data_IF_217973928070
#
_entry.id   IF_217973928070
#
_cell.length_a   1.000
_cell.length_b   1.000
_cell.length_c   1.000
_cell.angle_alpha   90.00
_cell.angle_beta   90.00
_cell.angle_gamma   90.00
#
_symmetry.space_group_name_H-M   'P 1'
#
loop_
_entity.id
_entity.type
_entity.pdbx_description
1 polymer ?
#
# COMPACT_ATOMS: atom_id res chain seq x y z
N UNK A 1 -1.91 -42.64 -11.85
CA UNK A 1 -0.63 -41.60 -11.74
C UNK A 1 -1.01 -40.24 -11.02
N UNK A 2 -0.27 -40.07 -9.47
CA UNK A 2 -0.56 -39.03 -8.66
C UNK A 2 0.39 -37.98 -9.09
N UNK A 3 0.05 -36.96 -9.55
CA UNK A 3 0.54 -35.60 -9.51
C UNK A 3 1.41 -35.14 -8.20
N UNK A 4 2.19 -35.80 -8.79
CA UNK A 4 3.44 -35.19 -6.94
C UNK A 4 3.59 -33.81 -7.61
N UNK A 5 2.42 -33.39 -6.22
CA UNK A 5 2.80 -31.50 -6.30
C UNK A 5 4.13 -31.25 -5.29
N UNK A 6 5.27 -30.94 -6.09
CA UNK A 6 6.48 -30.42 -5.86
C UNK A 6 6.88 -29.00 -5.19
N UNK A 7 5.87 -29.27 -4.16
CA UNK A 7 6.23 -28.01 -2.92
C UNK A 7 7.88 -27.89 -2.82
N UNK A 8 7.36 -26.76 -3.61
CA UNK A 8 9.53 -26.76 -3.07
C UNK A 8 9.51 -26.75 -1.53
N UNK A 9 10.56 -27.05 -1.46
CA UNK A 9 11.07 -27.66 0.14
C UNK A 9 11.22 -26.01 0.76
N UNK A 10 10.47 -25.94 1.57
CA UNK A 10 10.56 -24.38 1.85
C UNK A 10 12.07 -24.45 2.62
N UNK A 11 12.67 -23.07 2.16
CA UNK A 11 13.95 -22.88 2.10
C UNK A 11 13.65 -22.30 4.00
N UNK A 12 14.67 -22.69 4.81
CA UNK A 12 14.92 -22.34 6.10
C UNK A 12 15.27 -20.79 6.17
N UNK A 13 14.28 -20.36 6.81
CA UNK A 13 14.15 -18.49 6.67
C UNK A 13 15.58 -18.16 7.84
N UNK A 14 16.60 -17.79 7.55
CA UNK A 14 17.46 -16.58 8.13
C UNK A 14 17.46 -16.00 8.93
N UNK A 15 17.39 -15.78 9.92
CA UNK A 15 17.82 -14.51 10.79
C UNK A 15 18.05 -13.41 10.41
N UNK A 16 17.76 -12.45 9.84
CA UNK A 16 18.10 -11.26 9.53
C UNK A 16 18.05 -9.96 10.36
N UNK A 17 17.89 -10.08 11.48
CA UNK A 17 17.32 -8.72 12.56
C UNK A 17 15.86 -8.59 13.01
N UNK A 18 15.04 -9.02 12.13
CA UNK A 18 13.91 -9.02 11.89
C UNK A 18 12.86 -9.84 13.06
N UNK A 19 12.85 -10.03 13.96
CA UNK A 19 12.61 -10.87 14.72
C UNK A 19 11.13 -11.01 14.46
N UNK A 20 10.12 -10.46 13.84
CA UNK A 20 8.90 -10.39 14.14
C UNK A 20 8.54 -10.97 12.81
N UNK A 21 8.97 -10.63 11.32
CA UNK A 21 9.23 -11.42 10.36
C UNK A 21 9.75 -12.50 10.40
N UNK A 22 10.70 -12.69 10.74
CA UNK A 22 11.97 -14.22 10.89
C UNK A 22 10.52 -15.20 11.77
N UNK A 23 10.03 -14.58 12.95
CA UNK A 23 9.43 -15.68 13.45
C UNK A 23 8.12 -16.23 12.69
N UNK A 24 7.44 -15.22 12.27
CA UNK A 24 5.75 -15.75 11.56
C UNK A 24 6.73 -16.73 10.42
N UNK A 25 7.68 -16.64 9.26
CA UNK A 25 8.11 -17.64 8.63
C UNK A 25 8.53 -19.02 9.34
N UNK A 26 9.14 -18.80 10.17
CA UNK A 26 10.01 -19.95 11.00
C UNK A 26 8.70 -20.65 11.81
N UNK A 27 7.91 -19.97 12.23
CA UNK A 27 6.35 -20.72 13.08
C UNK A 27 5.74 -21.20 11.82
N UNK A 28 5.60 -20.74 10.43
CA UNK A 28 4.62 -21.25 9.53
C UNK A 28 5.61 -22.72 9.15
N UNK A 29 7.01 -22.36 8.79
CA UNK A 29 7.96 -23.73 8.50
C UNK A 29 7.35 -24.89 9.61
N UNK A 30 8.01 -24.77 11.18
CA UNK A 30 7.92 -25.63 11.79
C UNK A 30 6.15 -25.78 11.62
N UNK A 31 5.30 -25.63 11.65
CA UNK A 31 3.45 -25.65 11.47
C UNK A 31 3.79 -26.63 10.30
N UNK A 32 3.93 -26.44 9.13
CA UNK A 32 4.25 -27.41 7.96
C UNK A 32 4.98 -28.48 8.35
N UNK A 33 5.23 -28.61 9.22
CA UNK A 33 6.17 -29.78 9.43
C UNK A 33 5.77 -30.65 10.63
N UNK A 34 4.69 -29.90 11.29
CA UNK A 34 4.43 -31.07 12.24
C UNK A 34 4.83 -30.54 13.71
N UNK A 35 6.04 -29.96 13.62
CA UNK A 35 6.80 -29.95 15.04
C UNK A 35 6.60 -28.68 15.95
N UNK A 36 5.62 -27.78 15.72
CA UNK A 36 5.26 -26.61 16.42
C UNK A 36 4.85 -27.21 17.64
N UNK A 37 3.93 -28.10 17.84
CA UNK A 37 3.42 -28.28 18.86
C UNK A 37 4.43 -28.91 20.16
N UNK A 38 5.21 -29.67 19.66
CA UNK A 38 6.47 -30.09 20.30
C UNK A 38 7.12 -28.69 21.13
N UNK A 39 7.89 -27.88 20.21
CA UNK A 39 7.98 -26.44 20.35
C UNK A 39 7.80 -25.66 21.62
N UNK A 40 6.13 -25.84 21.12
CA UNK A 40 5.57 -24.83 22.09
C UNK A 40 5.04 -25.65 23.56
N UNK A 41 5.02 -26.86 23.36
CA UNK A 41 4.48 -27.75 24.94
C UNK A 41 6.36 -27.93 25.70
N UNK A 42 6.88 -28.08 24.68
CA UNK A 42 8.27 -28.83 25.49
C UNK A 42 8.52 -30.00 25.63
N UNK A 43 9.03 -30.81 25.58
CA UNK A 43 8.79 -32.48 26.05
C UNK A 43 9.07 -32.45 27.65
N UNK A 44 8.21 -32.52 27.96
CA UNK A 44 7.84 -32.61 29.36
C UNK A 44 8.82 -34.30 29.47
N UNK A 45 9.92 -34.34 30.26
CA UNK A 45 10.76 -35.54 30.69
C UNK A 45 9.57 -35.86 31.62
N UNK A 46 9.22 -37.50 31.80
CA UNK A 46 8.28 -37.42 32.98
C UNK A 46 9.62 -38.58 33.72
N UNK A 47 9.18 -37.85 35.51
CA UNK A 47 10.26 -38.30 36.35
C UNK A 47 10.60 -39.69 36.67
N UNK A 48 9.28 -40.83 35.76
CA UNK A 48 9.99 -41.62 35.85
C UNK A 48 9.61 -42.67 34.62
N UNK A 49 10.43 -42.58 33.90
CA UNK A 49 10.53 -43.59 32.57
C UNK A 49 10.33 -45.09 32.46
N UNK A 50 10.31 -45.32 33.87
CA UNK A 50 9.89 -47.20 34.34
C UNK A 50 8.51 -47.42 34.22
N UNK A 51 7.64 -46.70 34.64
CA UNK A 51 5.98 -46.66 34.84
C UNK A 51 5.37 -46.19 33.27
N UNK A 52 5.76 -46.06 32.31
CA UNK A 52 5.38 -45.74 31.39
C UNK A 52 4.66 -47.12 30.43
N UNK A 53 3.53 -47.14 29.87
CA UNK A 53 3.38 -48.01 28.94
C UNK A 53 4.12 -48.19 27.86
N UNK A 54 4.32 -49.08 26.74
CA UNK A 54 4.73 -49.11 25.30
C UNK A 54 4.43 -47.75 24.86
N UNK A 55 2.79 -47.71 24.33
CA UNK A 55 3.20 -46.60 23.71
C UNK A 55 3.00 -45.08 24.34
N UNK A 56 3.53 -45.09 25.59
CA UNK A 56 3.96 -43.55 26.16
C UNK A 56 4.96 -43.62 25.87
N UNK A 57 6.07 -44.66 25.78
CA UNK A 57 7.33 -44.40 25.52
C UNK A 57 7.62 -44.17 23.74
N UNK A 58 6.68 -44.85 23.21
CA UNK A 58 7.04 -44.60 21.34
C UNK A 58 6.48 -42.64 21.52
N UNK A 59 5.49 -42.27 21.97
CA UNK A 59 5.09 -40.82 22.25
C UNK A 59 6.24 -40.08 22.27
N UNK A 60 6.84 -40.77 23.68
CA UNK A 60 8.15 -39.63 24.18
C UNK A 60 9.56 -39.69 23.10
N UNK A 61 9.37 -40.62 22.74
CA UNK A 61 10.45 -40.78 21.27
C UNK A 61 10.37 -39.90 20.56
N UNK A 62 9.25 -40.24 19.98
CA UNK A 62 8.06 -39.53 18.69
C UNK A 62 8.45 -37.68 18.58
N UNK A 63 7.83 -37.51 20.18
CA UNK A 63 8.44 -36.02 20.69
C UNK A 63 9.56 -35.47 20.45
N UNK A 64 10.86 -36.21 21.07
CA UNK A 64 11.99 -36.15 21.45
C UNK A 64 12.60 -36.07 19.71
N UNK A 65 12.19 -36.96 18.64
CA UNK A 65 12.48 -37.00 17.91
C UNK A 65 12.27 -35.71 16.86
N UNK A 66 11.33 -34.91 17.05
CA UNK A 66 10.41 -33.44 16.94
C UNK A 66 10.82 -32.75 17.43
N UNK A 67 11.67 -32.46 18.45
CA UNK A 67 12.46 -31.56 19.16
C UNK A 67 13.58 -31.15 18.31
N UNK A 68 14.25 -32.63 18.13
CA UNK A 68 15.66 -32.69 17.74
C UNK A 68 15.50 -31.82 16.20
N UNK A 69 14.57 -32.26 15.65
CA UNK A 69 14.37 -32.06 14.15
C UNK A 69 13.90 -30.09 14.39
N UNK A 70 12.91 -29.38 14.98
CA UNK A 70 12.71 -28.20 15.83
C UNK A 70 14.10 -27.73 16.06
N UNK A 71 15.08 -28.24 16.87
CA UNK A 71 15.92 -27.68 16.95
C UNK A 71 17.46 -27.39 16.03
N UNK A 72 17.29 -28.45 14.90
CA UNK A 72 18.22 -28.53 13.78
C UNK A 72 17.45 -27.50 12.88
N UNK A 73 16.43 -27.13 12.52
CA UNK A 73 16.10 -25.89 11.84
C UNK A 73 16.59 -24.30 12.37
N UNK A 74 15.92 -24.66 13.65
CA UNK A 74 16.80 -23.33 14.62
C UNK A 74 17.79 -23.14 14.12
N UNK A 75 18.88 -24.06 15.10
CA UNK A 75 19.99 -24.20 14.29
C UNK A 75 20.83 -23.65 13.03
N UNK A 76 19.99 -23.94 12.04
CA UNK A 76 19.98 -23.24 10.46
C UNK A 76 19.67 -22.60 10.02
N UNK A 77 18.94 -21.65 10.97
CA UNK A 77 18.61 -20.44 10.37
C UNK A 77 18.94 -19.08 11.59
N UNK A 78 19.81 -19.99 12.33
CA UNK A 78 20.31 -18.25 12.91
C UNK A 78 22.18 -18.37 13.17
N UNK A 79 22.30 -17.15 12.93
CA UNK A 79 23.77 -17.30 12.99
C UNK A 79 24.87 -17.49 13.45
N UNK A 80 26.49 -18.32 13.94
CA UNK A 80 26.99 -18.36 14.88
C UNK A 80 27.34 -17.12 16.36
N UNK A 81 27.32 -16.19 15.32
CA UNK A 81 27.32 -14.99 16.41
C UNK A 81 26.25 -14.74 17.15
N UNK A 82 24.91 -15.03 17.01
CA UNK A 82 23.63 -15.13 17.67
C UNK A 82 23.69 -16.09 18.57
N UNK A 83 24.00 -17.64 18.20
CA UNK A 83 23.92 -18.65 18.85
C UNK A 83 25.21 -18.92 19.98
N UNK A 84 26.25 -17.67 20.01
CA UNK A 84 27.37 -17.89 20.79
C UNK A 84 26.35 -16.66 22.05
N UNK A 85 25.12 -16.19 21.70
CA UNK A 85 24.69 -14.84 22.70
C UNK A 85 23.63 -15.94 23.61
N UNK A 86 22.75 -16.77 23.03
CA UNK A 86 21.70 -17.12 23.10
C UNK A 86 22.46 -18.48 24.60
N UNK A 87 21.62 -18.21 25.87
CA UNK A 87 22.01 -19.13 27.27
C UNK A 87 21.51 -20.06 27.23
N UNK A 88 19.76 -20.22 26.90
CA UNK A 88 19.79 -21.52 27.01
C UNK A 88 19.46 -22.33 25.71
N UNK A 89 19.86 -23.66 25.55
CA UNK A 89 19.42 -24.32 24.51
C UNK A 89 19.27 -26.17 24.43
N UNK A 90 18.95 -26.08 25.28
CA UNK A 90 18.33 -27.65 26.15
C UNK A 90 17.14 -28.12 24.67
N UNK A 91 16.56 -27.17 24.95
CA UNK A 91 15.34 -27.69 23.98
C UNK A 91 14.98 -26.86 22.95
N UNK A 92 14.10 -27.01 21.81
CA UNK A 92 13.90 -26.33 21.30
C UNK A 92 13.15 -25.31 21.50
N UNK A 93 12.09 -24.89 22.14
CA UNK A 93 11.61 -24.33 23.26
C UNK A 93 12.09 -23.28 23.75
N UNK A 94 13.58 -24.18 24.57
CA UNK A 94 14.05 -23.06 25.29
C UNK A 94 15.13 -22.18 24.31
N UNK A 95 15.41 -22.76 22.93
CA UNK A 95 15.94 -21.99 22.22
C UNK A 95 15.12 -20.55 21.30
N UNK A 96 13.61 -21.17 21.23
CA UNK A 96 12.67 -20.34 20.85
C UNK A 96 12.62 -19.23 21.61
N UNK A 97 12.76 -19.49 23.22
CA UNK A 97 12.14 -18.18 24.33
C UNK A 97 13.17 -17.35 24.27
N UNK A 98 14.76 -18.20 24.58
CA UNK A 98 15.81 -17.45 24.28
C UNK A 98 15.85 -16.15 23.25
N UNK A 99 15.81 -16.68 21.86
CA UNK A 99 15.55 -15.68 20.99
C UNK A 99 14.57 -14.57 21.06
N UNK A 100 13.35 -15.18 21.62
CA UNK A 100 12.21 -13.90 21.96
C UNK A 100 12.83 -13.20 22.75
N UNK A 101 13.21 -13.60 23.61
CA UNK A 101 13.85 -12.56 24.85
C UNK A 101 14.65 -11.80 24.12
N UNK A 102 15.20 -11.79 23.66
CA UNK A 102 16.82 -11.24 23.40
C UNK A 102 16.30 -10.21 22.04
N UNK A 103 15.90 -10.66 21.26
CA UNK A 103 15.19 -10.05 19.72
C UNK A 103 13.87 -9.25 19.55
N UNK A 104 13.02 -9.93 20.58
CA UNK A 104 11.81 -9.44 20.08
C UNK A 104 11.49 -8.15 21.31
N UNK A 105 12.72 -7.91 21.87
CA UNK A 105 12.59 -6.97 23.14
C UNK A 105 11.98 -6.91 24.10
N UNK A 106 11.93 -6.81 25.21
CA UNK A 106 11.20 -6.76 26.19
C UNK A 106 10.02 -6.05 26.13
N UNK A 107 8.32 -6.13 27.25
CA UNK A 107 7.84 -5.50 27.04
C UNK A 107 7.44 -3.80 26.78
N UNK A 108 8.71 -3.16 27.17
CA UNK A 108 8.95 -1.75 27.78
C UNK A 108 9.76 -1.50 26.43
N UNK A 109 10.15 -1.94 25.96
CA UNK A 109 10.83 -1.79 24.01
C UNK A 109 9.51 -1.70 22.93
N UNK A 110 9.00 -2.72 23.10
CA UNK A 110 7.70 -2.49 22.23
C UNK A 110 6.31 -1.77 22.51
N UNK A 111 6.76 -1.28 23.74
CA UNK A 111 5.86 -0.13 24.11
C UNK A 111 6.42 1.20 23.42
N UNK A 112 7.85 1.50 23.78
CA UNK A 112 8.46 2.69 23.35
C UNK A 112 8.07 2.97 21.55
N UNK A 113 8.47 1.91 21.07
CA UNK A 113 8.65 1.42 19.82
C UNK A 113 7.10 2.33 19.07
N UNK A 114 6.11 1.36 19.42
CA UNK A 114 4.72 1.47 19.79
C UNK A 114 4.39 3.05 19.30
N UNK A 115 4.44 3.26 21.15
CA UNK A 115 4.78 5.16 21.36
C UNK A 115 4.91 6.29 19.74
N UNK A 116 6.22 5.02 19.39
CA UNK A 116 6.81 5.88 18.25
C UNK A 116 6.41 5.90 17.07
N UNK A 117 5.65 4.42 16.69
CA UNK A 117 4.99 4.51 15.71
C UNK A 117 3.46 5.14 15.33
N UNK A 118 3.21 5.24 16.63
CA UNK A 118 1.49 5.84 17.12
C UNK A 118 1.77 7.95 16.33
N UNK A 119 3.25 8.25 17.30
CA UNK A 119 2.76 9.61 16.65
C UNK A 119 3.11 9.22 15.27
N UNK A 120 3.81 8.77 14.65
CA UNK A 120 4.65 8.40 13.07
C UNK A 120 3.07 8.32 12.67
N UNK A 121 1.99 7.71 12.80
CA UNK A 121 0.88 7.50 12.30
C UNK A 121 -0.15 8.74 12.36
N UNK A 122 -0.15 9.34 13.41
CA UNK A 122 -0.80 10.92 13.51
C UNK A 122 0.08 11.66 12.86
N UNK A 123 1.25 12.13 12.88
CA UNK A 123 1.87 12.60 12.07
C UNK A 123 1.63 12.22 10.05
N UNK A 124 1.58 11.35 9.97
CA UNK A 124 1.36 10.45 8.43
C UNK A 124 0.50 11.56 7.66
N UNK A 125 0.97 11.94 6.75
CA UNK A 125 -0.13 12.78 5.42
C UNK A 125 0.49 12.55 4.33
N UNK A 126 -0.32 12.42 3.31
CA UNK A 126 -0.10 12.47 2.32
C UNK A 126 1.01 13.87 1.00
N UNK A 127 1.91 13.49 0.90
CA UNK A 127 2.79 14.52 0.70
C UNK A 127 2.36 15.09 -1.09
N UNK A 128 2.89 16.77 -0.97
CA UNK A 128 2.93 17.12 -2.59
C UNK A 128 3.32 16.07 -3.77
N UNK A 129 2.77 15.85 -5.03
CA UNK A 129 2.88 15.16 -6.07
C UNK A 129 2.86 13.20 -5.62
N UNK A 130 2.70 13.09 -4.74
CA UNK A 130 2.65 11.62 -3.93
C UNK A 130 1.51 10.68 -5.06
N UNK A 131 1.96 9.68 -5.52
CA UNK A 131 1.10 8.77 -5.84
C UNK A 131 -0.23 7.96 -4.60
N UNK A 132 -1.23 7.55 -4.95
CA UNK A 132 -1.69 7.43 -3.97
C UNK A 132 -1.39 5.98 -3.08
N UNK A 133 -1.11 4.98 -4.66
CA UNK A 133 -0.41 3.95 -4.33
C UNK A 133 1.26 4.16 -3.39
N UNK A 134 1.90 4.68 -3.28
CA UNK A 134 2.96 5.40 -2.41
C UNK A 134 2.40 5.41 -1.01
N UNK A 135 1.48 6.34 -1.21
CA UNK A 135 1.16 6.46 -0.60
C UNK A 135 -0.27 5.66 1.16
N UNK A 136 -0.58 5.43 0.37
CA UNK A 136 -1.20 3.45 1.02
C UNK A 136 -0.22 2.60 1.51
N UNK A 137 0.84 2.96 0.53
CA UNK A 137 1.91 1.68 1.20
C UNK A 137 2.87 2.33 2.30
N UNK A 138 2.76 3.49 2.70
CA UNK A 138 3.02 4.36 3.87
C UNK A 138 2.31 3.79 4.64
N UNK A 139 0.94 4.19 4.49
CA UNK A 139 0.03 4.02 5.90
C UNK A 139 0.29 2.34 6.31
N UNK A 140 0.32 1.53 5.30
CA UNK A 140 -0.13 0.22 5.36
C UNK A 140 1.14 -0.23 6.03
N UNK A 141 2.26 0.24 5.85
CA UNK A 141 3.48 -0.36 6.40
C UNK A 141 3.51 0.20 7.90
N UNK A 142 3.33 1.57 8.34
CA UNK A 142 3.25 1.78 9.92
C UNK A 142 2.19 0.83 10.76
N UNK A 143 1.03 1.12 9.88
CA UNK A 143 -0.52 0.00 10.73
C UNK A 143 -0.09 -1.37 10.43
N UNK A 144 0.85 -2.37 10.10
CA UNK A 144 1.53 -3.54 10.23
C UNK A 144 2.33 -3.44 11.14
N UNK A 145 3.11 -2.40 11.40
CA UNK A 145 3.94 -2.57 11.94
C UNK A 145 3.47 -2.09 13.87
N UNK A 146 2.51 -1.24 13.88
CA UNK A 146 1.22 -1.23 14.75
C UNK A 146 0.70 -2.31 15.49
N UNK A 147 0.73 -2.96 14.50
CA UNK A 147 0.04 -4.49 14.89
C UNK A 147 0.86 -5.30 15.18
N UNK A 148 1.88 -5.94 15.03
CA UNK A 148 2.94 -6.07 15.35
C UNK A 148 3.57 -5.99 16.55
N UNK A 149 3.26 -5.03 17.20
CA UNK A 149 3.58 -4.23 18.52
C UNK A 149 2.44 -4.06 19.50
N UNK A 150 1.36 -4.88 19.10
CA UNK A 150 -0.18 -5.95 19.52
C UNK A 150 -1.04 -4.39 19.47
N UNK A 151 -0.90 -3.38 18.72
CA UNK A 151 -1.80 -2.37 18.71
C UNK A 151 -3.27 -2.83 17.61
N UNK A 152 -4.40 -2.39 18.26
CA UNK A 152 -6.24 -3.02 17.40
C UNK A 152 -5.84 -2.06 16.94
N UNK A 153 -5.22 -2.01 15.39
CA UNK A 153 -5.40 -1.73 14.52
C UNK A 153 -6.37 -2.13 13.08
N UNK A 154 -7.97 -1.66 13.28
CA UNK A 154 -9.06 -2.11 12.57
C UNK A 154 -8.51 -1.10 11.26
N UNK A 155 -9.18 -1.78 10.78
CA UNK A 155 -9.38 -0.89 9.00
C UNK A 155 -10.55 0.31 8.98
N UNK A 156 -11.12 0.45 9.94
CA UNK A 156 -12.02 1.75 10.36
C UNK A 156 -11.18 2.90 10.33
N UNK A 157 -9.96 2.60 11.20
CA UNK A 157 -9.16 3.08 12.08
C UNK A 157 -8.23 4.23 10.95
N UNK A 158 -7.53 2.88 9.80
CA UNK A 158 -6.94 2.86 8.44
C UNK A 158 -7.32 3.98 7.62
N UNK A 159 -8.79 3.69 7.69
CA UNK A 159 -9.44 4.22 6.48
C UNK A 159 -9.64 5.69 6.57
N UNK A 160 -10.22 6.15 8.00
CA UNK A 160 -10.50 7.56 8.79
C UNK A 160 -9.42 8.40 8.63
N UNK A 161 -8.12 7.69 8.82
CA UNK A 161 -6.80 8.50 8.70
C UNK A 161 -6.38 8.65 7.58
N UNK A 162 -6.76 7.83 6.79
CA UNK A 162 -6.61 8.00 4.83
C UNK A 162 -7.22 9.02 4.76
N UNK A 163 -8.70 9.42 4.58
CA UNK A 163 -9.68 10.32 4.27
C UNK A 163 -9.59 11.42 4.90
N UNK A 164 -8.65 11.98 5.95
CA UNK A 164 -8.67 12.93 7.06
C UNK A 164 -7.38 13.71 6.76
N UNK A 165 -6.46 12.61 5.75
CA UNK A 165 -4.62 13.19 5.62
C UNK A 165 -4.52 13.11 3.95
N UNK A 166 -5.59 13.07 3.25
CA UNK A 166 -5.58 13.29 1.71
C UNK A 166 -5.56 14.63 1.40
N UNK A 167 -4.70 14.98 0.05
CA UNK A 167 -4.40 16.19 -0.30
C UNK A 167 -5.93 16.77 -0.66
N UNK A 168 -6.07 18.15 -0.36
CA UNK A 168 -7.39 18.66 -0.88
C UNK A 168 -7.86 18.18 -2.77
N UNK A 169 -7.49 18.11 -3.09
CA UNK A 169 -6.97 17.66 -4.68
C UNK A 169 -8.44 16.40 -5.00
N UNK A 170 -8.19 15.72 -3.50
CA UNK A 170 -9.31 14.65 -3.53
C UNK A 170 -10.68 14.63 -2.95
N UNK A 171 -10.70 16.14 -1.72
CA UNK A 171 -11.99 16.40 -0.94
C UNK A 171 -13.09 15.96 -1.61
N UNK A 172 -13.49 16.37 -2.94
CA UNK A 172 -14.73 15.77 -3.40
C UNK A 172 -15.06 14.95 -3.80
N UNK A 173 -13.66 13.62 -4.13
CA UNK A 173 -13.84 12.33 -4.29
C UNK A 173 -14.63 11.74 -2.30
N UNK A 174 -13.57 12.57 -1.43
CA UNK A 174 -14.15 11.68 0.29
C UNK A 174 -15.06 12.42 0.65
N UNK A 175 -15.52 13.06 0.30
CA UNK A 175 -17.34 13.90 0.95
C UNK A 175 -18.08 12.45 -0.21
N UNK A 176 -18.00 12.21 -1.11
CA UNK A 176 -18.72 11.30 -1.78
C UNK A 176 -18.79 9.95 -1.30
N UNK A 177 -17.41 9.83 -1.14
CA UNK A 177 -17.22 8.37 -0.48
C UNK A 177 -18.16 8.35 0.76
N UNK A 178 -17.73 9.65 1.84
CA UNK A 178 -18.66 9.88 3.00
C UNK A 178 -20.23 9.27 2.62
N UNK A 179 -21.23 10.00 1.89
CA UNK A 179 -22.10 10.43 1.73
C UNK A 179 -22.38 8.80 1.11
N UNK A 180 -21.82 8.24 0.43
CA UNK A 180 -22.09 6.96 -0.53
C UNK A 180 -21.92 5.76 -0.21
N UNK A 181 -21.27 5.35 1.23
CA UNK A 181 -20.51 3.89 1.62
C UNK A 181 -20.52 4.37 3.25
N UNK A 182 -21.05 3.55 3.91
CA UNK A 182 -20.64 3.22 5.39
C UNK A 182 -19.16 2.86 5.63
N UNK A 183 -18.79 3.99 6.92
CA UNK A 183 -17.38 3.77 6.69
C UNK A 183 -16.80 2.92 7.66
N UNK A 184 -17.83 2.17 8.38
CA UNK A 184 -17.49 1.22 9.39
C UNK A 184 -17.23 0.01 9.18
N UNK A 185 -17.86 0.00 7.67
CA UNK A 185 -18.14 -1.45 6.84
C UNK A 185 -16.96 -1.67 5.41
N UNK A 186 -16.09 -0.30 5.27
CA UNK A 186 -15.43 0.22 4.12
C UNK A 186 -14.14 -0.42 4.62
N UNK A 187 -13.42 -1.51 3.73
CA UNK A 187 -12.35 -2.17 3.64
C UNK A 187 -11.24 -1.30 3.03
N UNK A 188 -10.15 -1.06 3.77
CA UNK A 188 -8.58 -0.44 2.98
C UNK A 188 -8.44 -0.45 1.34
N UNK A 189 -8.56 -1.86 0.93
CA UNK A 189 -8.87 -1.85 -0.18
C UNK A 189 -9.86 -1.78 -1.14
N UNK A 190 -11.35 -1.43 -0.59
CA UNK A 190 -11.84 -0.68 -1.75
C UNK A 190 -11.92 0.77 -1.47
N UNK A 191 -11.22 1.02 -0.58
CA UNK A 191 -10.65 2.98 -0.49
C UNK A 191 -9.92 3.02 -1.40
N UNK A 192 -8.49 1.89 -1.20
CA UNK A 192 -7.83 2.41 -2.31
C UNK A 192 -8.45 2.17 -3.63
N UNK A 193 -8.99 1.14 -4.27
CA UNK A 193 -9.57 1.00 -5.54
C UNK A 193 -10.41 2.15 -6.30
N UNK A 194 -11.25 2.91 -5.17
CA UNK A 194 -11.99 3.65 -5.49
C UNK A 194 -11.15 5.07 -5.36
N UNK A 195 -10.23 5.48 -4.83
CA UNK A 195 -8.90 6.76 -5.04
C UNK A 195 -8.38 6.54 -6.64
N UNK A 196 -7.72 5.43 -6.81
CA UNK A 196 -6.87 4.99 -8.15
C UNK A 196 -7.29 5.78 -9.30
N UNK A 197 -9.08 5.08 -9.33
CA UNK A 197 -9.83 5.21 -10.49
C UNK A 197 -9.75 6.94 -10.89
N UNK A 198 -10.36 8.11 -9.52
CA UNK A 198 -10.01 9.17 -9.52
C UNK A 198 -8.50 10.21 -9.78
N UNK A 199 -7.95 9.58 -8.95
CA UNK A 199 -6.17 9.60 -10.19
C UNK A 199 -5.88 9.78 -11.40
N UNK A 200 -6.08 8.51 -11.86
CA UNK A 200 -6.80 8.33 -13.84
C UNK A 200 -7.21 9.07 -14.25
N UNK A 201 -8.16 9.43 -13.63
CA UNK A 201 -9.26 10.68 -14.19
C UNK A 201 -8.50 11.56 -14.14
N UNK A 202 -7.93 12.31 -12.78
CA UNK A 202 -7.74 13.58 -12.50
C UNK A 202 -6.23 13.97 -13.68
N UNK A 203 -5.30 12.77 -13.51
CA UNK A 203 -4.12 12.79 -14.44
C UNK A 203 -4.92 13.02 -15.82
N UNK A 204 -5.84 12.46 -16.70
CA UNK A 204 -6.15 12.53 -18.01
C UNK A 204 -6.79 13.80 -18.16
N UNK A 205 -7.55 14.64 -17.00
CA UNK A 205 -8.16 16.15 -17.20
C UNK A 205 -6.68 17.00 -17.15
N UNK A 206 -5.91 16.47 -16.35
CA UNK A 206 -4.51 17.61 -16.47
C UNK A 206 -3.76 17.47 -17.38
N UNK A 207 -3.39 16.91 -18.22
CA UNK A 207 -3.12 16.29 -19.13
C UNK A 207 -3.40 17.08 -20.62
N UNK A 208 -5.30 17.45 -20.74
CA UNK A 208 -5.88 17.72 -21.38
C UNK A 208 -6.08 19.37 -21.18
N UNK A 209 -6.02 19.37 -19.79
CA UNK A 209 -5.89 21.23 -19.83
C UNK A 209 -4.25 21.64 -20.21
N UNK A 210 -3.37 21.20 -19.73
CA UNK A 210 -2.10 21.66 -20.48
C UNK A 210 -2.29 21.60 -21.52
N UNK A 211 -2.72 20.16 -22.47
CA UNK A 211 -3.32 20.39 -24.09
C UNK A 211 -3.58 21.50 -24.97
N UNK A 212 -4.82 22.11 -24.13
CA UNK A 212 -5.87 22.94 -24.57
C UNK A 212 -4.63 24.60 -24.66
N UNK A 213 -3.96 24.64 -23.47
CA UNK A 213 -3.67 26.16 -23.26
C UNK A 213 -2.43 26.58 -24.34
N UNK A 214 -1.80 25.27 -24.75
CA UNK A 214 -0.27 25.43 -25.78
C UNK A 214 -1.39 25.75 -27.06
N UNK A 215 -2.84 25.54 -27.54
CA UNK A 215 -3.48 25.81 -28.68
C UNK A 215 -4.03 26.84 -28.89
N UNK A 216 -4.46 27.69 -27.83
CA UNK A 216 -5.40 28.82 -27.81
C UNK A 216 -4.66 29.90 -27.77
N UNK A 217 -2.93 30.38 -28.19
CA UNK A 217 -2.10 31.41 -27.89
C UNK A 217 -1.59 31.52 -29.41
N UNK A 218 -1.80 30.60 -30.46
CA UNK A 218 -1.49 31.23 -31.73
C UNK A 218 -2.42 31.51 -32.98
N UNK A 219 -3.02 32.29 -32.84
CA UNK A 219 -3.05 33.55 -34.14
C UNK A 219 -2.15 33.50 -34.84
N UNK A 220 -1.64 32.86 -35.66
CA UNK A 220 -1.04 32.81 -36.40
C UNK A 220 -1.48 32.89 -38.20
N UNK A 221 -1.92 34.08 -38.47
CA UNK A 221 -2.35 34.01 -39.95
C UNK A 221 -1.14 33.26 -40.74
N UNK A 222 -1.39 32.30 -41.07
CA UNK A 222 -0.52 31.15 -41.97
C UNK A 222 -0.71 31.72 -43.72
N UNK A 223 0.35 32.04 -44.11
CA UNK A 223 -0.06 32.25 -45.52
C UNK A 223 0.69 32.82 -46.53
N UNK A 224 1.87 33.07 -46.67
CA UNK A 224 3.43 32.97 -47.15
C UNK A 224 2.99 33.17 -49.03
N UNK A 225 3.63 34.87 -49.09
CA UNK A 225 4.71 34.80 -50.13
C UNK A 225 4.09 35.16 -51.11
N UNK A 226 4.70 36.86 -51.80
CA UNK A 226 5.50 36.94 -53.17
C UNK A 226 5.81 38.41 -53.12
N UNK A 227 6.62 38.64 -53.12
CA UNK A 227 7.07 40.04 -54.00
C UNK A 227 6.86 41.05 -54.49
N UNK A 228 7.53 42.05 -53.70
CA UNK A 228 7.97 43.69 -53.53
C UNK A 228 7.82 44.39 -54.48
N UNK A 229 7.28 45.39 -54.53
CA UNK A 229 7.19 46.41 -54.90
C UNK A 229 6.78 47.28 -56.37
N UNK A 230 6.44 48.41 -56.72
CA UNK A 230 6.42 48.99 -57.47
C UNK A 230 4.74 49.37 -58.47
N UNK A 231 4.07 50.83 -57.88
CA UNK A 231 2.85 51.09 -58.92
C UNK A 231 2.37 51.86 -58.34
N UNK A 232 2.69 53.45 -58.88
CA UNK A 232 1.52 54.38 -58.47
C UNK A 232 0.15 54.25 -58.58
N UNK A 233 -1.20 54.58 -58.23
CA UNK A 233 -1.72 54.65 -58.44
C UNK A 233 -2.90 55.64 -57.71
N UNK A 234 -2.99 56.76 -58.18
CA UNK A 234 -4.20 57.61 -57.37
C UNK A 234 -5.49 57.23 -57.72
N UNK A 235 -6.61 57.13 -56.60
CA UNK A 235 -8.33 56.63 -56.55
C UNK A 235 -8.81 57.25 -55.73
N UNK A 236 -9.59 58.24 -55.65
CA UNK A 236 -10.43 58.68 -54.79
C UNK A 236 -11.87 57.52 -54.58
N UNK A 237 -12.33 57.58 -53.47
CA UNK A 237 -13.51 57.15 -52.92
C UNK A 237 -14.80 55.56 -53.06
N UNK A 238 -15.00 55.11 -52.97
CA UNK A 238 -16.19 54.92 -52.71
C UNK A 238 -16.54 53.84 -51.51
N UNK A 239 -18.18 54.25 -50.67
CA UNK A 239 -18.70 53.28 -49.79
C UNK A 239 -18.99 51.77 -49.93
N UNK A 240 -18.62 51.03 -48.82
CA UNK A 240 -19.29 49.79 -48.63
C UNK A 240 -20.71 50.00 -49.17
N UNK A 241 -21.19 49.06 -50.13
CA UNK A 241 -22.31 48.41 -50.42
C UNK A 241 -23.12 47.66 -49.61
N UNK A 242 -24.01 48.53 -48.46
CA UNK A 242 -24.56 47.16 -47.60
C UNK A 242 -25.98 46.53 -48.06
N UNK A 243 -26.10 45.62 -48.10
CA UNK A 243 -27.04 45.14 -48.72
C UNK A 243 -28.15 45.07 -48.08
N UNK A 244 -29.01 45.66 -47.69
CA UNK A 244 -30.27 45.77 -46.89
C UNK A 244 -31.35 44.27 -47.11
N UNK A 245 -30.95 43.98 -48.05
CA UNK A 245 -31.97 42.99 -48.39
C UNK A 245 -32.09 41.35 -47.20
N UNK A 246 -30.99 41.50 -46.65
CA UNK A 246 -30.87 40.29 -45.19
C UNK A 246 -30.71 40.80 -44.28
N UNK A 247 -31.50 42.24 -44.03
CA UNK A 247 -31.49 42.78 -42.96
C UNK A 247 -32.91 42.81 -42.41
N UNK A 248 -33.30 42.29 -41.40
CA UNK A 248 -34.65 42.26 -41.38
C UNK A 248 -34.96 43.36 -39.22
N UNK A 249 -35.51 44.11 -39.66
CA UNK A 249 -36.25 45.17 -38.60
C UNK A 249 -36.70 44.62 -37.14
N UNK A 250 -36.09 45.23 -36.68
CA UNK A 250 -36.93 44.62 -35.14
C UNK A 250 -38.10 45.64 -34.70
N UNK A 251 -38.72 45.91 -35.20
CA UNK A 251 -40.03 46.81 -35.22
C UNK A 251 -40.46 46.26 -35.93
N UNK A 252 -40.72 45.62 -37.12
CA UNK A 252 -41.58 45.37 -37.76
C UNK A 252 -41.28 44.45 -38.74
N UNK A 253 -40.26 43.44 -38.39
CA UNK A 253 -40.09 42.10 -38.71
C UNK A 253 -40.00 42.16 -40.15
N UNK A 254 -39.41 43.31 -41.30
CA UNK A 254 -40.07 43.21 -42.45
C UNK A 254 -37.99 43.27 -43.20
N UNK A 255 -38.06 42.77 -43.71
CA UNK A 255 -36.53 42.74 -45.13
C UNK A 255 -36.32 44.10 -45.81
N UNK A 256 -34.91 44.63 -45.54
CA UNK A 256 -34.76 45.47 -46.54
C UNK A 256 -34.56 47.09 -45.68
N UNK A 257 -34.65 47.42 -44.55
CA UNK A 257 -34.46 48.36 -43.51
C UNK A 257 -34.37 48.24 -42.08
N UNK A 258 -33.72 49.31 -41.38
CA UNK A 258 -33.04 49.25 -39.85
C UNK A 258 -33.80 50.18 -39.20
N UNK A 259 -34.22 50.28 -38.49
CA UNK A 259 -35.12 51.26 -37.57
C UNK A 259 -34.59 50.94 -36.09
N UNK A 260 -34.17 51.71 -35.14
CA UNK A 260 -34.10 51.85 -34.12
C UNK A 260 -35.41 52.10 -33.15
#
# INVERSE_FOLDING_TARGET
MGESSNFAQPSIPRFDGDYDHWSLLMENLLRSKEYFGVGKEGVMEPENEDMLTEAQKKALAEARLKDLKAKNYLFSAIDKSILKTITLKETSKQLWDSMKTKYQGNLRVKRAQLQTLRRNFELLEMKNGESISDYFTRVMVVSNDMRNCGDDMQDVKIVEKIMRTLNESFNYIVCSIEESKDIDNLSVDALQSSLLVHEQKMKKTNLGINGVEEQVLKVTYGGRGRGRGGGQGRGRGRGRIFNKATIECFKCHKLGHFQY
#
